data_IF_392843142869
#
_entry.id   IF_392843142869
#
_cell.length_a   1.000
_cell.length_b   1.000
_cell.length_c   1.000
_cell.angle_alpha   90.00
_cell.angle_beta   90.00
_cell.angle_gamma   90.00
#
_symmetry.space_group_name_H-M   'P 1'
#
loop_
_entity.id
_entity.type
_entity.pdbx_description
1 polymer ?
#
# COMPACT_ATOMS: atom_id res chain seq x y z
N UNK A 1 -15.19 -9.40 -9.07
CA UNK A 1 -14.21 -9.23 -9.95
C UNK A 1 -14.58 -7.97 -10.86
N UNK A 2 -15.79 -7.51 -11.29
CA UNK A 2 -15.79 -6.16 -11.85
C UNK A 2 -15.61 -5.26 -11.01
N UNK A 3 -15.51 -5.23 -10.00
CA UNK A 3 -15.83 -4.06 -9.00
C UNK A 3 -14.00 -4.08 -8.81
N UNK A 4 -12.99 -4.44 -8.93
CA UNK A 4 -11.26 -4.07 -9.18
C UNK A 4 -10.98 -3.57 -10.36
N UNK A 5 -11.53 -4.17 -11.64
CA UNK A 5 -11.25 -3.68 -13.19
C UNK A 5 -11.79 -2.54 -12.86
N UNK A 6 -13.24 -1.39 -12.56
CA UNK A 6 -13.94 -0.39 -12.26
C UNK A 6 -12.70 0.66 -11.58
N UNK A 7 -12.54 0.31 -10.55
CA UNK A 7 -11.47 0.65 -9.36
C UNK A 7 -10.10 1.02 -10.63
N UNK A 8 -9.43 -0.17 -11.00
CA UNK A 8 -8.01 -0.29 -11.83
C UNK A 8 -8.63 1.18 -12.82
N UNK A 9 -9.95 0.90 -13.47
CA UNK A 9 -10.22 2.23 -14.33
C UNK A 9 -10.34 3.20 -14.08
N UNK A 10 -10.64 3.60 -12.54
CA UNK A 10 -10.88 4.99 -12.19
C UNK A 10 -9.13 5.15 -11.34
N UNK A 11 -8.36 4.30 -11.38
CA UNK A 11 -7.38 4.88 -10.89
C UNK A 11 -6.10 5.23 -11.67
N UNK A 12 -6.00 4.67 -13.46
CA UNK A 12 -5.61 5.17 -14.37
C UNK A 12 -5.95 6.26 -14.73
N UNK A 13 -7.44 6.73 -14.66
CA UNK A 13 -7.80 8.18 -15.04
C UNK A 13 -7.23 9.37 -14.09
N UNK A 14 -7.05 9.09 -13.40
CA UNK A 14 -6.38 10.73 -12.08
C UNK A 14 -4.70 10.52 -12.21
N UNK A 15 -4.65 11.49 -12.99
CA UNK A 15 -2.82 11.80 -13.31
C UNK A 15 -2.35 12.13 -11.98
N UNK A 16 -2.18 12.46 -10.84
CA UNK A 16 -1.56 12.66 -9.85
C UNK A 16 -2.08 11.98 -8.16
N UNK A 17 -1.56 10.95 -7.58
CA UNK A 17 -1.87 10.92 -6.33
C UNK A 17 -0.87 9.81 -5.82
N UNK A 18 -0.01 10.73 -4.68
CA UNK A 18 0.89 10.33 -4.11
C UNK A 18 0.50 9.08 -3.22
N UNK A 19 -0.92 8.54 -3.09
CA UNK A 19 -1.78 6.90 -2.77
C UNK A 19 -1.78 6.12 -3.74
N UNK A 20 -1.17 6.02 -4.44
CA UNK A 20 -1.24 5.40 -6.03
C UNK A 20 0.23 5.19 -6.37
N UNK A 21 0.58 4.15 -6.95
CA UNK A 21 1.88 4.06 -7.31
C UNK A 21 1.77 2.79 -8.53
N UNK A 22 1.94 3.19 -9.90
CA UNK A 22 2.25 2.50 -11.20
C UNK A 22 3.52 1.41 -11.59
N UNK A 23 3.61 0.08 -11.56
CA UNK A 23 5.14 -0.43 -12.26
C UNK A 23 4.64 -1.07 -13.43
N UNK A 24 5.46 -1.27 -14.24
CA UNK A 24 5.57 -1.91 -15.57
C UNK A 24 5.87 -3.86 -14.74
N UNK A 25 6.75 -3.70 -14.11
CA UNK A 25 7.46 -4.73 -13.66
C UNK A 25 6.58 -6.21 -14.23
N UNK A 26 7.02 -6.37 -15.32
CA UNK A 26 6.35 -7.36 -16.12
C UNK A 26 7.09 -9.08 -15.78
N UNK A 27 7.77 -9.36 -14.91
CA UNK A 27 8.79 -10.66 -14.76
C UNK A 27 9.14 -10.09 -13.45
N UNK A 28 9.56 -9.32 -13.16
CA UNK A 28 10.50 -9.33 -11.60
C UNK A 28 10.11 -7.76 -10.83
N UNK A 29 9.84 -7.77 -9.84
CA UNK A 29 9.96 -6.51 -9.06
C UNK A 29 11.11 -6.90 -8.08
N UNK A 30 11.89 -5.58 -7.45
CA UNK A 30 13.11 -6.42 -6.15
C UNK A 30 12.40 -6.41 -4.85
N UNK A 31 12.45 -7.05 -3.89
CA UNK A 31 11.79 -6.93 -3.11
C UNK A 31 11.74 -6.23 -2.30
N UNK A 32 13.03 -5.29 -2.07
CA UNK A 32 13.17 -4.58 -0.84
C UNK A 32 12.90 -3.02 -1.42
N UNK A 33 12.83 -3.06 -2.96
CA UNK A 33 11.97 -2.26 -3.44
C UNK A 33 10.32 -2.05 -2.78
N UNK A 34 10.02 -3.12 -2.84
CA UNK A 34 8.43 -3.51 -2.69
C UNK A 34 7.98 -2.87 -1.67
N UNK A 35 9.07 -3.54 -0.32
CA UNK A 35 9.04 -2.68 1.07
C UNK A 35 9.05 -1.81 1.34
N UNK A 36 10.05 -0.65 0.25
CA UNK A 36 10.07 0.73 0.53
C UNK A 36 8.75 1.13 0.20
N UNK A 37 8.38 1.07 -1.53
CA UNK A 37 6.83 1.16 -1.82
C UNK A 37 5.43 1.19 -1.01
N UNK A 38 5.50 -0.10 -0.08
CA UNK A 38 4.56 -0.47 0.89
C UNK A 38 4.93 0.71 2.32
N UNK A 39 6.29 0.99 2.54
CA UNK A 39 6.07 1.90 4.17
C UNK A 39 5.87 3.35 3.59
N UNK A 40 6.01 3.63 2.29
CA UNK A 40 6.08 4.90 1.79
C UNK A 40 4.17 4.92 1.76
N UNK A 41 3.96 4.47 0.93
CA UNK A 41 2.50 4.37 0.69
C UNK A 41 1.29 4.39 1.77
N UNK A 42 1.77 3.37 2.70
CA UNK A 42 0.90 3.39 4.00
C UNK A 42 0.90 4.73 4.54
N UNK A 43 2.30 5.23 4.87
CA UNK A 43 2.36 6.51 5.59
C UNK A 43 1.74 7.62 4.75
N UNK A 44 2.02 7.68 3.47
CA UNK A 44 0.99 8.86 2.61
C UNK A 44 -0.62 8.47 2.86
N UNK A 45 -1.06 7.32 2.77
CA UNK A 45 -1.92 7.51 3.13
C UNK A 45 -3.00 7.33 4.26
N UNK A 46 -2.17 7.44 5.36
CA UNK A 46 -2.44 7.77 7.16
C UNK A 46 -2.21 9.26 7.03
N UNK A 47 -1.14 10.32 6.60
CA UNK A 47 -1.38 11.64 6.19
C UNK A 47 -2.56 11.98 5.53
N UNK A 48 -3.21 11.07 4.44
CA UNK A 48 -4.13 12.12 3.93
C UNK A 48 -5.37 11.40 4.76
N UNK A 49 -5.73 10.74 5.63
CA UNK A 49 -6.94 10.12 6.01
C UNK A 49 -7.66 9.22 5.58
N UNK A 50 -6.66 8.60 4.46
CA UNK A 50 -6.95 7.25 3.51
C UNK A 50 -7.08 6.01 4.19
N UNK A 51 -8.38 5.33 4.44
CA UNK A 51 -8.18 3.67 4.42
C UNK A 51 -6.88 3.08 3.59
N UNK A 52 -6.59 2.91 2.47
CA UNK A 52 -5.97 2.64 2.15
C UNK A 52 -5.12 2.93 0.60
N UNK A 53 -3.88 2.53 0.26
CA UNK A 53 -3.36 2.83 -0.93
C UNK A 53 -3.24 1.80 -2.09
N UNK A 54 -2.97 2.08 -3.25
CA UNK A 54 -2.37 1.39 -4.54
C UNK A 54 -1.55 1.12 -4.83
N UNK A 55 -0.39 -0.28 -4.87
CA UNK A 55 0.64 -0.65 -5.69
C UNK A 55 -0.14 -1.47 -6.78
N UNK A 56 0.04 -0.95 -8.15
CA UNK A 56 -0.30 -1.71 -9.41
C UNK A 56 0.64 -2.02 -10.16
N UNK A 57 0.69 -3.27 -10.47
CA UNK A 57 1.81 -3.74 -11.76
C UNK A 57 1.30 -4.37 -12.71
N UNK A 58 2.35 -3.68 -13.72
CA UNK A 58 1.22 -4.28 -15.01
C UNK A 58 1.24 -3.06 -16.22
N UNK A 59 1.07 -1.97 -15.32
CA UNK A 59 0.88 -0.77 -16.14
C UNK A 59 1.97 0.40 -16.67
N UNK A 60 1.95 0.17 -17.90
CA UNK A 60 2.98 1.78 -17.76
C UNK A 60 2.26 3.57 -17.75
N UNK A 61 2.63 3.82 -17.03
CA UNK A 61 1.75 5.40 -16.53
C UNK A 61 2.67 6.16 -17.52
N UNK A 62 3.69 6.48 -18.09
CA UNK A 62 4.46 7.05 -18.96
C UNK A 62 3.90 7.36 -20.36
N UNK A 63 3.43 5.88 -20.64
CA UNK A 63 2.82 5.39 -22.12
C UNK A 63 1.33 6.07 -22.25
N UNK A 64 1.01 5.45 -20.94
CA UNK A 64 -1.04 4.90 -20.53
C UNK A 64 -1.00 4.02 -21.25
N UNK A 65 -0.27 2.42 -21.04
CA UNK A 65 -0.42 1.42 -21.60
C UNK A 65 -0.51 0.46 -21.07
N UNK A 66 -1.06 -0.55 -20.96
CA UNK A 66 -1.57 -2.09 -19.78
C UNK A 66 -0.46 -2.41 -20.38
N UNK A 67 0.84 -3.09 -20.22
CA UNK A 67 1.83 -4.00 -20.58
C UNK A 67 2.13 -5.52 -19.67
N UNK A 68 1.06 -5.98 -18.59
CA UNK A 68 0.45 -7.01 -17.71
C UNK A 68 1.74 -7.55 -16.95
N UNK A 69 1.69 -8.37 -16.55
CA UNK A 69 2.85 -8.94 -15.43
C UNK A 69 2.59 -9.95 -15.43
N UNK A 70 3.90 -11.22 -15.09
CA UNK A 70 3.87 -12.70 -14.55
C UNK A 70 4.21 -12.72 -13.15
N UNK A 71 4.11 -11.16 -12.35
CA UNK A 71 4.53 -11.31 -11.23
C UNK A 71 4.34 -12.05 -10.18
N UNK A 72 4.94 -13.11 -9.06
CA UNK A 72 4.13 -13.86 -8.73
C UNK A 72 3.28 -14.35 -9.24
N UNK A 73 3.29 -15.63 -9.93
CA UNK A 73 2.01 -15.97 -10.85
C UNK A 73 1.49 -17.18 -9.02
N UNK A 74 0.43 -17.46 -8.84
CA UNK A 74 -0.05 -18.46 -8.58
C UNK A 74 -0.84 -17.76 -6.83
N UNK A 75 -1.56 -18.65 -6.21
CA UNK A 75 -2.29 -17.95 -4.47
C UNK A 75 -0.72 -18.20 -3.59
N UNK A 76 -0.18 -19.46 -3.59
CA UNK A 76 0.98 -20.00 -3.06
C UNK A 76 1.94 -18.48 -2.82
N UNK A 77 2.35 -18.23 -3.94
CA UNK A 77 2.98 -17.21 -4.19
C UNK A 77 2.95 -16.15 -3.49
N UNK A 78 2.38 -15.80 -3.56
CA UNK A 78 1.17 -14.12 -3.42
C UNK A 78 0.94 -14.79 -1.45
N UNK A 79 0.66 -15.56 -1.43
CA UNK A 79 0.58 -15.73 0.56
C UNK A 79 1.74 -16.01 1.24
N UNK A 80 2.89 -16.60 0.31
CA UNK A 80 4.66 -16.23 0.61
C UNK A 80 5.10 -14.89 1.13
N UNK A 81 4.26 -14.10 -0.11
CA UNK A 81 5.02 -12.34 -0.44
C UNK A 81 4.14 -12.05 0.92
N UNK A 82 2.71 -12.41 1.63
CA UNK A 82 2.21 -11.24 2.14
C UNK A 82 2.87 -12.07 3.79
N UNK A 83 3.19 -13.12 3.55
CA UNK A 83 4.05 -13.47 5.43
C UNK A 83 5.16 -13.14 4.98
N UNK A 84 6.30 -12.92 4.29
CA UNK A 84 7.80 -12.82 4.40
C UNK A 84 7.40 -11.38 4.11
N UNK A 85 6.42 -9.93 3.57
CA UNK A 85 6.36 -8.94 4.68
C UNK A 85 6.60 -8.78 5.91
N UNK A 86 5.39 -9.18 6.56
CA UNK A 86 5.27 -9.25 7.66
C UNK A 86 6.07 -9.59 8.19
N UNK A 87 7.39 -9.73 8.47
CA UNK A 87 8.46 -9.93 9.08
C UNK A 87 9.65 -8.88 9.31
N UNK A 88 8.93 -7.99 8.21
CA UNK A 88 10.32 -6.65 7.89
C UNK A 88 9.40 -5.43 8.39
N UNK A 89 7.87 -5.48 8.30
CA UNK A 89 6.71 -4.21 8.47
C UNK A 89 7.21 -4.32 10.21
N UNK A 90 7.02 -2.93 10.53
CA UNK A 90 6.40 -2.64 11.58
C UNK A 90 4.65 -3.23 12.13
N UNK A 91 5.30 -3.66 13.86
CA UNK A 91 4.06 -4.67 13.80
C UNK A 91 3.68 -5.91 13.20
N UNK A 92 4.28 -6.31 12.00
CA UNK A 92 3.47 -7.56 11.03
C UNK A 92 2.67 -7.03 10.14
N UNK A 93 2.39 -5.76 9.84
CA UNK A 93 1.14 -4.72 8.88
C UNK A 93 1.96 -5.91 7.09
N UNK A 94 0.86 -6.18 6.89
CA UNK A 94 1.11 -6.86 5.36
C UNK A 94 -0.11 -6.34 4.10
N UNK A 95 -0.21 -6.43 3.01
CA UNK A 95 -1.28 -5.87 2.33
C UNK A 95 -2.62 -6.63 2.53
N UNK A 96 -3.12 -5.77 2.68
CA UNK A 96 -4.58 -6.49 2.64
C UNK A 96 -5.26 -7.54 1.97
N UNK A 97 -4.84 -7.04 0.87
CA UNK A 97 -5.31 -7.69 0.02
C UNK A 97 -4.32 -7.84 -1.28
N UNK A 98 -4.28 -8.58 -2.16
CA UNK A 98 -3.54 -9.17 -3.84
C UNK A 98 -4.00 -9.29 -4.37
N UNK A 99 -4.67 -8.32 -5.11
CA UNK A 99 -5.74 -9.03 -6.42
C UNK A 99 -5.27 -9.11 -7.99
N UNK A 100 -5.39 -10.02 -8.55
CA UNK A 100 -5.13 -10.69 -9.86
C UNK A 100 -6.11 -10.02 -10.73
N UNK A 101 -6.01 -9.18 -11.34
CA UNK A 101 -7.23 -8.93 -12.53
C UNK A 101 -6.95 -8.93 -14.14
N UNK A 102 -7.76 -9.04 -14.54
CA UNK A 102 -7.53 -9.39 -16.21
C UNK A 102 -8.17 -8.22 -16.82
N UNK A 103 -7.54 -7.36 -17.92
CA UNK A 103 -7.68 -5.96 -18.39
C UNK A 103 -7.40 -6.30 -20.14
N UNK A 104 -7.87 -6.13 -20.90
CA UNK A 104 -7.80 -6.49 -22.25
C UNK A 104 -6.48 -7.42 -22.63
N UNK A 105 -7.03 -8.69 -22.06
CA UNK A 105 -5.95 -9.79 -22.13
C UNK A 105 -4.72 -10.13 -21.35
N UNK A 106 -4.61 -8.52 -20.45
CA UNK A 106 -3.34 -8.88 -20.07
C UNK A 106 -3.74 -8.81 -18.48
N UNK A 107 -2.52 -9.70 -17.77
CA UNK A 107 -2.71 -9.74 -16.00
C UNK A 107 -2.76 -8.43 -15.78
N UNK A 108 -2.87 -7.69 -14.42
CA UNK A 108 -2.72 -6.62 -13.75
C UNK A 108 -2.80 -7.06 -12.45
N UNK A 109 -1.88 -7.04 -11.34
CA UNK A 109 -1.79 -7.29 -9.78
C UNK A 109 -2.00 -6.02 -9.12
N UNK A 110 -2.90 -6.07 -8.12
CA UNK A 110 -3.39 -4.70 -7.57
C UNK A 110 -2.72 -5.14 -6.02
N UNK A 111 -1.79 -4.01 -5.43
CA UNK A 111 -2.00 -4.56 -4.03
C UNK A 111 -2.49 -3.39 -2.78
N UNK A 112 -3.20 -3.40 -2.06
CA UNK A 112 -3.99 -2.63 -1.10
C UNK A 112 -3.38 -2.61 -0.02
N UNK A 113 -3.11 -1.49 0.13
CA UNK A 113 -1.72 -1.26 0.96
C UNK A 113 -2.61 -0.27 2.38
N UNK A 114 -2.77 -1.01 3.46
CA UNK A 114 -3.45 -0.25 4.70
C UNK A 114 -2.49 1.30 4.95
N UNK A 115 -3.27 1.64 4.98
CA UNK A 115 -3.11 3.01 5.83
C UNK A 115 -2.40 2.81 7.31
N UNK A 116 -0.93 2.86 7.77
CA UNK A 116 -0.32 3.04 8.58
C UNK A 116 -1.15 3.45 10.13
N UNK A 117 -1.28 2.74 11.08
CA UNK A 117 -1.70 3.27 11.91
C UNK A 117 -1.69 4.65 12.77
N UNK A 118 -3.17 4.95 13.26
CA UNK A 118 -2.60 6.37 13.88
C UNK A 118 -1.53 6.25 15.05
N UNK A 119 -0.50 7.11 15.28
CA UNK A 119 0.40 7.03 16.16
C UNK A 119 1.70 5.96 15.68
N UNK A 120 1.34 5.48 14.59
CA UNK A 120 2.26 4.24 14.33
C UNK A 120 2.69 4.54 12.75
N UNK A 121 4.10 5.14 12.76
CA UNK A 121 5.03 5.23 11.11
C UNK A 121 5.26 3.94 10.80
N UNK A 122 4.74 3.76 9.58
CA UNK A 122 5.30 2.27 8.90
C UNK A 122 7.02 2.64 8.21
N UNK A 123 7.31 1.26 8.79
CA UNK A 123 8.37 1.21 8.73
C UNK A 123 8.97 -0.10 7.80
N UNK A 124 9.99 0.09 6.72
CA UNK A 124 10.71 -1.28 6.16
C UNK A 124 12.06 -1.45 6.33
N UNK A 125 12.37 -2.57 7.37
CA UNK A 125 13.37 -2.63 7.77
C UNK A 125 14.15 -1.39 8.45
N UNK A 126 13.37 -1.29 9.18
CA UNK A 126 13.22 -0.05 10.37
C UNK A 126 13.78 1.43 9.51
N UNK A 127 13.47 1.52 8.84
CA UNK A 127 13.57 2.99 7.74
C UNK A 127 11.92 3.14 7.18
N UNK A 128 11.75 4.24 7.87
CA UNK A 128 10.51 4.92 7.51
C UNK A 128 10.46 5.27 6.09
N UNK A 129 9.86 5.16 4.75
CA UNK A 129 9.96 5.96 3.67
C UNK A 129 8.45 6.41 3.29
N UNK A 130 9.09 7.94 2.60
CA UNK A 130 7.82 8.44 2.41
C UNK A 130 7.76 9.03 0.57
N UNK A 131 6.68 10.01 0.10
CA UNK A 131 7.14 10.68 -0.87
C UNK A 131 7.38 11.82 -0.76
N UNK A 132 8.12 12.40 -2.00
CA UNK A 132 8.32 13.59 -2.25
C UNK A 132 8.44 13.81 -3.59
N UNK A 133 7.01 13.84 -4.59
CA UNK A 133 6.59 14.06 -5.32
C UNK A 133 6.73 12.56 -5.88
N UNK A 134 7.29 12.44 -6.89
CA UNK A 134 7.40 11.18 -7.84
C UNK A 134 8.52 10.47 -7.02
N UNK A 135 9.39 10.73 -6.13
CA UNK A 135 10.35 10.14 -5.44
C UNK A 135 10.36 9.54 -4.56
N UNK A 136 10.79 8.11 -4.05
CA UNK A 136 10.62 7.80 -2.77
C UNK A 136 11.93 7.92 -1.88
N UNK A 137 11.04 8.66 -0.77
CA UNK A 137 12.49 9.00 0.04
C UNK A 137 12.64 8.93 1.56
N UNK A 138 13.63 8.38 2.58
CA UNK A 138 13.40 8.35 3.95
C UNK A 138 12.27 9.48 4.21
N UNK A 139 11.23 9.02 5.14
CA UNK A 139 10.08 10.18 5.61
C UNK A 139 10.48 10.97 6.60
N UNK A 140 10.28 12.16 6.28
CA UNK A 140 10.65 13.79 7.15
C UNK A 140 10.21 13.80 8.33
N UNK A 141 11.13 14.65 9.02
CA UNK A 141 11.00 14.71 10.43
C UNK A 141 9.31 14.97 10.97
N UNK A 142 8.78 16.11 9.73
CA UNK A 142 7.72 17.21 10.26
C UNK A 142 6.83 15.85 10.07
N UNK A 143 6.21 14.98 8.60
CA UNK A 143 5.11 14.11 8.76
C UNK A 143 5.49 12.59 9.42
N UNK A 144 7.04 12.14 10.06
CA UNK A 144 6.60 11.04 11.36
C UNK A 144 6.08 12.02 12.83
N UNK A 145 6.17 13.29 12.95
CA UNK A 145 5.56 13.69 14.13
C UNK A 145 4.09 13.91 13.83
N UNK A 146 3.82 14.29 12.69
CA UNK A 146 2.27 14.24 12.46
C UNK A 146 1.87 12.73 12.54
N UNK A 147 1.76 11.98 12.50
CA UNK A 147 1.52 10.55 12.18
C UNK A 147 1.01 10.52 13.62
N UNK A 148 2.35 10.89 14.80
CA UNK A 148 2.82 10.45 15.97
C UNK A 148 2.02 11.22 16.83
N UNK A 149 1.30 12.55 16.16
CA UNK A 149 0.34 13.30 17.50
C UNK A 149 -1.26 12.73 17.09
N UNK A 150 -1.81 12.17 16.27
CA UNK A 150 -2.70 11.37 16.01
C UNK A 150 -3.34 10.80 17.13
N UNK A 151 -4.11 10.58 17.72
CA UNK A 151 -4.81 10.25 18.89
C UNK A 151 -4.96 8.82 18.79
N UNK A 152 -4.70 7.61 19.21
CA UNK A 152 -5.25 6.37 18.54
C UNK A 152 -6.65 6.12 18.31
N UNK A 153 -7.16 5.25 17.68
CA UNK A 153 -8.42 4.88 17.79
C UNK A 153 -9.06 4.65 19.33
N UNK A 154 -9.84 4.38 19.46
CA UNK A 154 -10.36 4.84 21.17
C UNK A 154 -10.50 3.04 21.73
N UNK A 155 -9.88 2.92 22.23
CA UNK A 155 -9.81 1.01 23.09
C UNK A 155 -11.35 1.47 23.83
N UNK A 156 -12.60 0.61 23.07
CA UNK A 156 -13.77 0.67 23.46
C UNK A 156 -13.91 -0.90 25.04
N UNK A 157 -12.51 -1.05 25.39
CA UNK A 157 -12.12 -2.17 26.21
C UNK A 157 -12.00 -0.72 27.86
N UNK A 158 -12.12 0.25 27.45
CA UNK A 158 -11.07 1.13 28.59
C UNK A 158 -12.69 2.33 28.84
N UNK A 159 -14.26 2.42 27.82
CA UNK A 159 -15.02 3.22 27.89
C UNK A 159 -15.98 2.52 29.31
N UNK A 160 -15.63 3.36 30.22
CA UNK A 160 -16.67 3.34 31.32
C UNK A 160 -18.12 3.14 31.19
N UNK A 161 -18.99 1.58 30.68
CA UNK A 161 -20.16 1.66 31.07
C UNK A 161 -20.68 2.37 31.76
N UNK A 162 -21.56 3.44 31.85
CA UNK A 162 -22.45 4.06 32.75
C UNK A 162 -23.37 2.86 33.48
N UNK A 163 -23.56 2.01 33.01
CA UNK A 163 -25.00 0.98 33.73
C UNK A 163 -24.26 -0.26 34.00
N UNK A 164 -22.83 -0.44 34.66
CA UNK A 164 -22.83 -1.60 35.11
C UNK A 164 -22.89 -1.66 36.45
N UNK A 165 -24.81 -2.56 36.41
CA UNK A 165 -24.77 -2.45 37.70
C UNK A 165 -24.17 -3.83 37.69
#
# INVERSE_FOLDING_TARGET
MDNFVNIFQSLISHKESEVVEFKKAEKNFDFDDLGKYFSALSNEANLRGLDFAWLIFGYDEKKHEIVGTSYKNGESALNNLKHDFAQHTTDGQTFREIVPIEVDGKRILMFKIPASPRNIVMKWKGIAFGRDGESLKPLNQSKMDEIRHQTPEPDWSAELVPNAT
#
